data_IF_298904895457
#
_entry.id   IF_298904895457
#
_cell.length_a   1.000
_cell.length_b   1.000
_cell.length_c   1.000
_cell.angle_alpha   90.00
_cell.angle_beta   90.00
_cell.angle_gamma   90.00
#
_symmetry.space_group_name_H-M   'P 1'
#
loop_
_entity.id
_entity.type
_entity.pdbx_description
1 polymer ?
#
# COMPACT_ATOMS: atom_id res chain seq x y z
N UNK A 1 19.71 -23.68 12.41
CA UNK A 1 18.65 -22.65 11.84
C UNK A 1 19.00 -21.42 12.03
N UNK A 2 19.47 -20.82 13.15
CA UNK A 2 19.52 -19.54 13.86
C UNK A 2 20.86 -18.43 12.68
N UNK A 3 21.87 -19.30 12.42
CA UNK A 3 22.52 -18.59 11.63
C UNK A 3 21.92 -18.16 9.99
N UNK A 4 21.23 -18.99 9.45
CA UNK A 4 20.56 -18.70 8.39
C UNK A 4 19.24 -17.98 8.33
N UNK A 5 18.82 -17.43 9.21
CA UNK A 5 17.37 -16.36 9.83
C UNK A 5 18.78 -14.77 10.10
N UNK A 6 19.70 -14.89 10.59
CA UNK A 6 20.54 -13.48 11.09
C UNK A 6 21.00 -12.94 9.37
N UNK A 7 21.63 -13.55 8.21
CA UNK A 7 21.48 -13.50 7.34
C UNK A 7 20.74 -12.84 6.31
N UNK A 8 19.28 -13.46 6.89
CA UNK A 8 17.94 -13.22 5.94
C UNK A 8 17.43 -11.77 6.57
N UNK A 9 17.53 -10.98 7.99
CA UNK A 9 17.67 -10.09 8.22
C UNK A 9 18.53 -8.95 7.54
N UNK A 10 19.56 -9.29 7.20
CA UNK A 10 20.28 -8.35 7.21
C UNK A 10 19.89 -8.00 5.63
N UNK A 11 19.52 -9.19 4.59
CA UNK A 11 19.23 -8.85 3.61
C UNK A 11 17.88 -8.24 3.13
N UNK A 12 17.16 -8.19 4.30
CA UNK A 12 15.97 -7.30 4.42
C UNK A 12 15.73 -6.42 4.68
N UNK A 13 16.86 -6.26 5.54
CA UNK A 13 17.22 -4.74 6.26
C UNK A 13 18.16 -3.54 4.72
N UNK A 14 19.06 -4.60 4.08
CA UNK A 14 19.76 -3.48 2.81
C UNK A 14 18.40 -3.34 1.71
N UNK A 15 17.39 -4.34 1.41
CA UNK A 15 16.32 -4.42 0.51
C UNK A 15 15.53 -3.25 1.21
N UNK A 16 14.84 -3.23 2.36
CA UNK A 16 14.57 -2.09 2.75
C UNK A 16 14.74 -0.72 2.33
N UNK A 17 16.37 -0.63 2.62
CA UNK A 17 16.73 1.05 2.20
C UNK A 17 16.71 1.12 0.32
N UNK A 18 17.09 0.01 -0.47
CA UNK A 18 16.45 0.36 -1.93
C UNK A 18 15.62 0.36 -2.08
N UNK A 19 14.34 -0.45 -1.71
CA UNK A 19 12.95 -0.30 -1.32
C UNK A 19 12.54 1.19 -1.72
N UNK A 20 13.08 2.08 -0.17
CA UNK A 20 12.86 3.65 -0.02
C UNK A 20 13.32 4.45 -1.15
N UNK A 21 14.52 3.67 -2.04
CA UNK A 21 14.58 4.35 -3.34
C UNK A 21 13.50 4.60 -4.52
N UNK A 22 13.43 3.35 -4.59
CA UNK A 22 12.70 2.58 -5.92
C UNK A 22 10.63 3.40 -5.26
N UNK A 23 10.85 3.27 -4.71
CA UNK A 23 9.12 3.89 -4.06
C UNK A 23 9.11 5.51 -4.53
N UNK A 24 10.19 6.14 -4.07
CA UNK A 24 10.56 7.35 -4.80
C UNK A 24 10.24 8.05 -6.25
N UNK A 25 10.79 6.95 -6.95
CA UNK A 25 11.53 7.01 -8.82
C UNK A 25 10.43 6.71 -9.24
N UNK A 26 9.80 5.13 -9.33
CA UNK A 26 9.44 3.98 -10.14
C UNK A 26 7.92 4.72 -10.18
N UNK A 27 7.27 5.46 -9.63
CA UNK A 27 5.88 5.97 -10.15
C UNK A 27 5.83 7.15 -11.14
N UNK A 28 6.98 7.89 -10.41
CA UNK A 28 7.21 9.06 -11.56
C UNK A 28 7.28 8.77 -12.90
N UNK A 29 7.96 7.71 -13.03
CA UNK A 29 8.01 7.22 -14.55
C UNK A 29 6.61 6.41 -14.60
N UNK A 30 5.89 5.29 -14.34
CA UNK A 30 4.69 4.61 -14.16
C UNK A 30 4.07 5.74 -14.89
N UNK A 31 3.55 6.80 -14.24
CA UNK A 31 2.80 7.82 -14.21
C UNK A 31 3.08 8.76 -15.48
N UNK A 32 4.27 8.85 -16.13
CA UNK A 32 4.89 9.45 -17.46
C UNK A 32 4.32 8.41 -18.28
N UNK A 33 4.78 7.02 -18.43
CA UNK A 33 4.12 6.25 -19.38
C UNK A 33 2.25 5.99 -19.51
N UNK A 34 2.20 6.36 -18.05
CA UNK A 34 0.40 6.26 -18.24
C UNK A 34 -0.20 7.57 -18.72
N UNK A 35 0.65 8.42 -19.14
CA UNK A 35 0.34 9.63 -19.89
C UNK A 35 0.45 9.69 -20.98
N UNK A 36 1.34 9.02 -21.51
CA UNK A 36 1.54 8.96 -23.47
C UNK A 36 0.47 8.51 -23.88
N UNK A 37 -0.76 7.27 -23.79
CA UNK A 37 -1.68 7.11 -24.78
C UNK A 37 -2.68 8.34 -24.96
N UNK A 38 -2.53 9.63 -23.70
CA UNK A 38 -3.41 10.82 -23.91
C UNK A 38 -2.98 11.55 -24.48
N UNK A 39 -1.29 11.61 -24.31
CA UNK A 39 -0.75 12.40 -25.43
C UNK A 39 -0.66 12.09 -27.22
N UNK A 40 -1.01 10.52 -26.99
CA UNK A 40 -0.77 10.19 -28.46
C UNK A 40 -2.52 10.42 -29.25
N UNK A 41 -3.55 10.50 -28.09
CA UNK A 41 -4.83 10.79 -28.61
C UNK A 41 -5.01 12.75 -29.34
N UNK A 42 -4.21 13.64 -28.44
CA UNK A 42 -3.88 14.99 -28.92
C UNK A 42 -3.45 14.88 -30.06
N UNK A 43 -1.83 14.19 -30.15
CA UNK A 43 -1.11 14.39 -31.50
C UNK A 43 -1.67 13.93 -32.93
N UNK A 44 -2.47 12.94 -32.61
CA UNK A 44 -3.65 12.77 -33.64
C UNK A 44 -4.30 13.80 -34.08
N UNK A 45 -5.17 14.24 -33.14
CA UNK A 45 -6.24 15.16 -33.03
C UNK A 45 -5.22 16.66 -33.98
N UNK A 46 -4.25 17.20 -33.35
CA UNK A 46 -3.51 17.92 -34.56
C UNK A 46 -3.02 17.58 -35.60
N UNK A 47 -2.46 16.35 -35.85
CA UNK A 47 -2.51 15.58 -37.28
C UNK A 47 -3.38 16.15 -37.93
N UNK A 48 -4.80 15.48 -37.64
CA UNK A 48 -6.13 15.53 -38.42
C UNK A 48 -6.18 17.32 -39.06
N UNK A 49 -6.12 18.09 -37.58
CA UNK A 49 -5.98 19.78 -37.75
C UNK A 49 -5.35 20.27 -39.26
N UNK A 50 -3.84 19.46 -39.13
CA UNK A 50 -3.05 20.20 -39.94
C UNK A 50 -3.39 19.60 -41.38
N UNK A 51 -3.62 18.32 -41.41
CA UNK A 51 -4.21 17.26 -42.59
C UNK A 51 -5.25 18.55 -43.11
N UNK A 52 -6.16 18.89 -42.60
CA UNK A 52 -7.46 19.61 -43.44
C UNK A 52 -6.75 21.12 -43.90
N UNK A 53 -6.17 21.83 -42.90
CA UNK A 53 -5.83 23.13 -43.63
C UNK A 53 -4.43 22.58 -44.48
N UNK A 54 -3.71 21.88 -44.65
CA UNK A 54 -2.89 21.75 -45.58
C UNK A 54 -3.54 21.49 -46.99
N UNK A 55 -4.81 20.57 -46.73
CA UNK A 55 -5.54 20.64 -48.41
C UNK A 55 -6.02 21.91 -48.53
N UNK A 56 -6.45 22.89 -47.81
CA UNK A 56 -7.13 24.15 -48.18
C UNK A 56 -6.19 24.98 -48.21
N UNK A 57 -4.68 25.15 -47.90
CA UNK A 57 -3.55 25.37 -48.41
C UNK A 57 -2.68 25.46 -49.91
N UNK A 58 -2.84 24.01 -50.19
CA UNK A 58 -2.94 23.62 -51.36
C UNK A 58 -3.77 24.00 -52.43
N UNK A 59 -4.67 24.35 -52.00
CA UNK A 59 -5.79 24.25 -52.46
C UNK A 59 -6.01 25.70 -53.14
N UNK A 60 -5.77 26.75 -51.94
CA UNK A 60 -5.93 28.03 -52.15
C UNK A 60 -4.26 28.80 -52.44
N UNK A 61 -3.09 28.11 -52.30
CA UNK A 61 -1.74 29.02 -52.30
C UNK A 61 -1.07 28.40 -52.96
N UNK A 62 -1.04 26.72 -53.77
CA UNK A 62 -0.42 26.10 -54.85
C UNK A 62 0.51 26.95 -55.36
N UNK A 63 -0.36 28.02 -56.24
CA UNK A 63 0.20 28.94 -57.22
C UNK A 63 1.04 30.29 -56.59
N UNK A 64 1.45 30.43 -55.77
CA UNK A 64 2.17 31.80 -55.16
C UNK A 64 3.33 31.50 -54.90
N UNK A 65 4.29 32.25 -55.50
CA UNK A 65 5.96 32.40 -55.36
C UNK A 65 6.09 32.68 -54.31
N UNK A 66 6.66 31.62 -53.50
CA UNK A 66 6.93 31.48 -52.20
C UNK A 66 8.80 32.34 -51.96
N UNK A 67 9.33 33.68 -50.70
CA UNK A 67 10.20 33.48 -50.77
C UNK A 67 10.40 33.56 -49.05
N UNK A 68 9.73 33.39 -48.16
CA UNK A 68 9.84 32.98 -46.66
C UNK A 68 10.90 31.71 -46.43
N UNK A 69 10.81 30.89 -47.45
CA UNK A 69 12.08 29.79 -47.20
C UNK A 69 13.25 29.81 -48.39
N UNK A 70 14.66 29.65 -48.17
CA UNK A 70 15.47 29.72 -48.98
C UNK A 70 15.70 28.35 -49.52
N UNK A 71 15.09 27.34 -48.38
CA UNK A 71 15.40 25.87 -48.71
C UNK A 71 14.37 25.56 -49.99
N UNK A 72 13.30 26.11 -49.82
CA UNK A 72 12.03 25.80 -50.89
C UNK A 72 11.40 24.35 -50.78
N UNK A 73 11.55 24.36 -49.02
CA UNK A 73 10.93 22.96 -48.66
C UNK A 73 9.55 23.22 -47.74
N UNK A 74 9.45 24.41 -47.00
CA UNK A 74 8.53 24.84 -46.41
C UNK A 74 7.09 25.67 -47.74
N UNK A 75 6.73 25.03 -48.48
CA UNK A 75 5.80 25.37 -49.34
C UNK A 75 4.34 24.69 -49.28
N UNK A 76 3.33 25.72 -49.90
CA UNK A 76 1.77 25.18 -50.64
C UNK A 76 1.98 24.35 -51.69
N UNK A 77 2.76 24.27 -52.29
CA UNK A 77 3.09 23.87 -53.58
C UNK A 77 2.63 22.10 -53.97
N UNK A 78 3.18 21.72 -52.67
CA UNK A 78 2.57 19.65 -52.80
C UNK A 78 2.26 19.61 -51.21
N UNK A 79 1.25 18.61 -51.08
CA UNK A 79 0.72 18.45 -49.74
C UNK A 79 1.58 17.86 -48.77
N UNK A 80 2.69 17.31 -48.81
CA UNK A 80 3.65 17.06 -47.71
C UNK A 80 4.40 18.41 -47.49
N UNK A 81 5.23 19.26 -48.27
CA UNK A 81 5.85 20.44 -47.93
C UNK A 81 4.62 20.98 -47.04
N UNK A 82 3.18 21.49 -47.21
CA UNK A 82 2.44 22.32 -47.08
C UNK A 82 2.31 21.68 -45.36
N UNK A 83 2.18 20.20 -45.20
CA UNK A 83 2.17 19.62 -43.83
C UNK A 83 2.96 20.01 -43.03
N UNK A 84 4.60 19.91 -43.51
CA UNK A 84 5.73 20.40 -42.97
C UNK A 84 5.85 22.01 -41.89
N UNK A 85 5.20 23.03 -43.44
CA UNK A 85 5.35 24.49 -43.28
C UNK A 85 4.15 24.52 -42.22
N UNK A 86 2.89 23.99 -42.18
CA UNK A 86 1.89 24.29 -40.90
C UNK A 86 2.55 23.66 -39.98
N UNK A 87 3.05 22.32 -39.90
CA UNK A 87 3.56 21.93 -38.80
C UNK A 87 5.09 23.10 -37.83
N UNK A 88 5.56 23.75 -38.58
CA UNK A 88 6.41 24.45 -38.12
C UNK A 88 5.02 26.45 -37.94
N UNK A 89 4.09 26.14 -38.51
CA UNK A 89 3.26 27.34 -38.24
C UNK A 89 2.64 26.87 -36.86
N UNK A 90 2.63 25.77 -36.43
CA UNK A 90 2.01 25.22 -35.08
C UNK A 90 2.83 25.48 -33.40
N UNK A 91 4.56 25.71 -34.17
CA UNK A 91 5.24 25.77 -32.95
C UNK A 91 5.18 28.11 -33.25
N UNK A 92 4.69 28.65 -33.62
CA UNK A 92 4.41 29.98 -33.89
C UNK A 92 5.87 30.46 -34.86
N UNK A 93 6.53 29.44 -35.52
CA UNK A 93 7.44 30.32 -36.28
C UNK A 93 7.46 30.40 -37.59
N UNK A 94 7.90 31.66 -37.64
CA UNK A 94 7.89 32.15 -39.01
C UNK A 94 6.14 32.45 -39.52
N UNK A 95 5.41 32.16 -38.88
CA UNK A 95 4.03 32.46 -39.23
C UNK A 95 4.07 33.86 -39.74
N UNK A 96 4.64 35.40 -39.34
CA UNK A 96 4.53 36.29 -39.58
C UNK A 96 4.95 37.03 -41.47
N UNK A 97 6.21 35.70 -41.57
CA UNK A 97 6.41 35.38 -42.92
C UNK A 97 5.70 35.37 -44.29
N UNK A 98 5.31 34.21 -43.63
CA UNK A 98 4.57 33.04 -44.28
C UNK A 98 2.91 34.55 -44.61
N UNK A 99 2.14 35.07 -43.43
CA UNK A 99 1.61 35.68 -43.52
C UNK A 99 1.76 37.07 -45.03
N UNK A 100 2.72 37.69 -44.62
CA UNK A 100 2.96 38.71 -45.37
C UNK A 100 3.46 38.37 -46.70
N UNK A 101 3.86 37.35 -47.24
CA UNK A 101 3.78 36.94 -48.40
C UNK A 101 3.12 36.52 -48.86
N UNK A 102 2.20 35.70 -48.04
CA UNK A 102 0.37 34.79 -48.64
C UNK A 102 -0.16 36.46 -49.20
N UNK A 103 -0.31 37.46 -48.35
CA UNK A 103 -1.22 39.02 -48.47
C UNK A 103 -0.53 39.44 -49.48
N UNK A 104 0.84 39.76 -49.96
CA UNK A 104 1.42 40.29 -51.21
C UNK A 104 1.29 39.67 -52.25
N UNK A 105 0.68 38.48 -52.16
CA UNK A 105 0.54 37.73 -53.85
C UNK A 105 -0.75 38.02 -54.44
N UNK A 106 -1.39 39.14 -54.17
CA UNK A 106 -2.69 39.47 -54.94
C UNK A 106 -4.09 38.48 -54.82
N UNK A 107 -3.93 37.52 -54.33
CA UNK A 107 -4.90 36.70 -53.81
C UNK A 107 -5.96 37.50 -52.58
N UNK A 108 -6.83 37.44 -52.41
CA UNK A 108 -7.89 38.29 -51.39
C UNK A 108 -7.15 38.59 -50.09
N UNK A 109 -6.24 39.40 -49.82
CA UNK A 109 -5.89 39.73 -48.61
C UNK A 109 -6.86 39.12 -47.24
N UNK A 110 -7.70 38.99 -47.29
CA UNK A 110 -8.62 38.76 -46.17
C UNK A 110 -8.72 36.96 -46.09
N UNK A 111 -8.69 36.43 -47.08
CA UNK A 111 -8.61 34.68 -47.74
C UNK A 111 -7.24 34.64 -46.56
N UNK A 112 -5.98 34.87 -46.89
CA UNK A 112 -4.77 35.16 -46.61
C UNK A 112 -4.63 34.75 -45.18
N UNK A 113 -4.83 36.14 -44.48
CA UNK A 113 -5.16 36.64 -43.35
C UNK A 113 -6.00 35.14 -42.45
N UNK A 114 -7.37 35.39 -43.05
CA UNK A 114 -8.30 34.86 -42.69
C UNK A 114 -7.68 32.89 -41.99
N UNK A 115 -7.17 32.66 -43.03
CA UNK A 115 -6.40 30.99 -43.32
C UNK A 115 -5.36 30.80 -42.36
N UNK A 116 -4.79 31.84 -42.24
CA UNK A 116 -3.36 31.93 -40.98
C UNK A 116 -3.25 32.16 -39.86
N UNK A 117 -4.94 33.17 -39.65
CA UNK A 117 -4.87 33.49 -38.03
C UNK A 117 -5.63 32.70 -37.70
N UNK A 118 -6.38 32.43 -38.55
CA UNK A 118 -7.17 30.99 -38.08
C UNK A 118 -7.02 29.64 -37.70
N UNK A 119 -5.84 29.13 -38.61
CA UNK A 119 -5.24 28.55 -38.08
C UNK A 119 -4.43 28.52 -36.77
N UNK A 120 -3.78 29.12 -36.68
CA UNK A 120 -3.04 29.99 -35.50
C UNK A 120 -3.83 29.37 -34.28
N UNK A 121 -4.80 30.59 -34.31
CA UNK A 121 -5.95 30.09 -33.02
C UNK A 121 -6.30 28.52 -32.77
N UNK A 122 -6.26 28.40 -33.56
CA UNK A 122 -7.23 26.90 -33.27
C UNK A 122 -5.82 26.10 -33.10
N UNK A 123 -5.39 25.95 -33.31
CA UNK A 123 -4.23 25.40 -32.76
C UNK A 123 -3.58 25.75 -31.32
N UNK A 124 -3.40 26.64 -31.61
CA UNK A 124 -2.82 26.97 -29.91
C UNK A 124 -4.35 27.16 -28.62
N UNK A 125 -5.16 26.84 -29.08
CA UNK A 125 -6.64 26.97 -28.29
C UNK A 125 -6.87 25.07 -28.39
N UNK A 126 -6.51 24.22 -28.78
CA UNK A 126 -6.16 22.96 -28.37
C UNK A 126 -4.85 22.63 -27.74
N UNK A 127 -3.46 23.28 -28.14
CA UNK A 127 -3.09 23.57 -27.29
C UNK A 127 -2.61 23.65 -25.50
N UNK A 128 -3.10 25.03 -25.79
CA UNK A 128 -3.68 25.17 -24.54
C UNK A 128 -4.69 24.27 -23.76
N UNK A 129 -5.80 24.24 -24.33
CA UNK A 129 -6.90 23.35 -23.52
C UNK A 129 -6.36 21.76 -23.33
N UNK A 130 -5.61 20.98 -24.11
CA UNK A 130 -4.61 19.88 -23.72
C UNK A 130 -3.80 19.99 -22.27
N UNK A 131 -2.99 20.74 -22.77
CA UNK A 131 -1.84 21.12 -21.62
C UNK A 131 -3.08 21.31 -20.12
N UNK A 132 -3.70 21.91 -20.16
CA UNK A 132 -4.78 22.31 -18.76
C UNK A 132 -5.38 20.62 -18.56
N UNK A 133 -5.86 20.07 -19.61
CA UNK A 133 -6.43 18.13 -19.07
C UNK A 133 -5.33 17.72 -18.65
N UNK A 134 -4.26 17.31 -18.92
CA UNK A 134 -2.97 16.96 -18.90
C UNK A 134 -2.57 17.29 -17.30
N UNK A 135 -2.23 18.62 -17.06
CA UNK A 135 -1.52 19.17 -15.66
C UNK A 135 -3.12 18.52 -15.01
N UNK A 136 -3.81 18.94 -15.31
CA UNK A 136 -5.20 18.11 -14.45
C UNK A 136 -5.50 17.05 -14.01
N UNK A 137 -5.27 15.98 -14.66
CA UNK A 137 -4.92 14.70 -14.96
C UNK A 137 -4.25 14.30 -14.07
N UNK A 138 -2.74 14.79 -13.90
CA UNK A 138 -1.27 14.61 -13.12
C UNK A 138 -1.89 14.86 -11.82
N UNK A 139 -2.59 15.89 -11.84
CA UNK A 139 -2.92 16.13 -10.58
C UNK A 139 -3.89 14.59 -9.66
N UNK A 140 -5.15 14.95 -10.50
CA UNK A 140 -5.83 13.80 -9.73
C UNK A 140 -5.01 12.67 -9.56
N UNK A 141 -4.39 12.21 -10.75
CA UNK A 141 -3.52 10.88 -10.47
C UNK A 141 -2.72 11.16 -9.19
N UNK A 142 -1.96 12.12 -8.96
CA UNK A 142 -0.67 12.46 -7.52
C UNK A 142 -1.61 12.38 -6.57
N UNK A 143 -3.01 13.21 -6.30
CA UNK A 143 -3.72 13.17 -5.64
C UNK A 143 -4.29 11.36 -4.70
N UNK A 144 -4.68 10.68 -6.28
CA UNK A 144 -5.22 9.18 -5.79
C UNK A 144 -3.99 8.07 -5.50
N UNK A 145 -2.81 8.76 -6.02
CA UNK A 145 -1.56 8.14 -5.10
C UNK A 145 -1.38 8.51 -3.04
N UNK A 146 -1.32 9.65 -3.42
CA UNK A 146 -1.73 10.38 -2.15
C UNK A 146 -2.66 9.52 -1.20
N UNK A 147 -3.66 9.41 -1.79
CA UNK A 147 -4.95 9.14 -1.02
C UNK A 147 -4.73 7.41 -0.70
N UNK A 148 -3.97 6.50 -1.98
CA UNK A 148 -3.86 5.06 -2.06
C UNK A 148 -2.53 4.49 -1.28
N UNK A 149 -2.33 4.89 0.32
CA UNK A 149 -0.84 5.02 0.67
C UNK A 149 -0.52 3.30 0.81
N UNK A 150 -1.62 2.63 0.50
CA UNK A 150 -1.07 0.98 0.27
C UNK A 150 -0.92 0.73 -1.01
N UNK A 151 0.30 0.33 -1.69
CA UNK A 151 0.62 -0.35 -3.05
C UNK A 151 0.65 -1.88 -3.17
N UNK A 152 0.23 -2.50 -4.09
CA UNK A 152 0.61 -3.73 -4.37
C UNK A 152 1.92 -4.16 -4.13
N UNK A 153 2.75 -3.71 -4.34
CA UNK A 153 4.02 -4.16 -3.56
C UNK A 153 4.09 -4.63 -2.01
N UNK A 154 3.21 -3.94 -1.35
CA UNK A 154 3.18 -3.75 -0.05
C UNK A 154 2.49 -5.02 0.77
N UNK A 155 1.52 -4.94 -0.11
CA UNK A 155 0.91 -7.07 -0.31
C UNK A 155 1.98 -7.60 -0.35
N UNK A 156 2.50 -7.90 -1.47
CA UNK A 156 3.67 -8.57 -2.45
C UNK A 156 4.93 -9.11 -0.75
N UNK A 157 5.28 -8.01 -0.19
CA UNK A 157 5.90 -7.71 0.63
C UNK A 157 5.62 -8.57 1.93
N UNK A 158 4.30 -8.23 2.28
CA UNK A 158 3.64 -8.98 3.75
C UNK A 158 3.37 -10.36 3.41
N UNK A 159 3.56 -10.72 1.87
CA UNK A 159 3.44 -12.29 1.63
C UNK A 159 4.55 -12.94 1.50
N UNK A 160 5.78 -12.23 1.09
CA UNK A 160 6.96 -12.34 1.19
C UNK A 160 7.62 -13.23 2.42
N UNK A 161 7.42 -12.12 3.71
CA UNK A 161 7.76 -12.21 4.69
C UNK A 161 6.92 -13.54 5.64
N UNK A 162 5.64 -13.40 5.30
CA UNK A 162 4.66 -14.32 5.90
C UNK A 162 5.46 -15.84 5.92
N UNK A 163 5.54 -16.29 4.53
CA UNK A 163 6.24 -17.21 4.11
C UNK A 163 7.09 -17.49 4.69
N UNK A 164 7.92 -17.29 5.23
CA UNK A 164 9.12 -17.41 5.64
C UNK A 164 9.03 -18.45 7.35
N UNK A 165 7.61 -17.67 7.67
CA UNK A 165 6.75 -17.85 8.82
C UNK A 165 5.85 -19.15 8.78
N UNK A 166 5.60 -19.03 7.43
CA UNK A 166 4.59 -20.67 7.10
C UNK A 166 5.33 -21.17 6.00
N UNK A 167 5.97 -22.25 6.13
CA UNK A 167 6.94 -22.84 5.25
C UNK A 167 5.95 -24.26 4.49
N UNK A 168 4.47 -24.35 4.85
CA UNK A 168 3.75 -25.03 4.39
C UNK A 168 2.44 -24.50 3.99
N UNK A 169 2.26 -22.95 3.77
CA UNK A 169 1.98 -22.54 3.08
C UNK A 169 0.00 -22.45 3.39
N UNK A 170 0.14 -22.80 4.92
CA UNK A 170 -1.47 -23.09 5.26
C UNK A 170 -2.32 -21.94 5.63
N UNK A 171 -1.63 -20.80 5.35
CA UNK A 171 -2.35 -19.72 6.06
C UNK A 171 -2.23 -19.23 7.25
N UNK A 172 -1.39 -20.12 8.08
CA UNK A 172 -2.07 -19.74 9.29
C UNK A 172 -0.35 -20.32 10.19
N UNK A 173 0.13 -19.05 11.09
CA UNK A 173 1.11 -19.40 12.37
C UNK A 173 0.40 -19.25 13.44
N UNK A 174 1.65 -20.04 14.33
CA UNK A 174 1.49 -19.84 15.53
C UNK A 174 1.50 -18.30 16.43
N UNK A 175 0.70 -18.05 17.55
CA UNK A 175 0.96 -16.17 17.86
C UNK A 175 1.79 -16.17 18.34
N UNK A 176 2.74 -16.98 18.88
CA UNK A 176 4.24 -16.33 19.26
C UNK A 176 5.03 -15.87 18.38
N UNK A 177 4.90 -16.38 17.12
CA UNK A 177 5.53 -16.01 16.23
C UNK A 177 5.55 -14.40 15.27
N UNK A 178 3.89 -14.19 15.70
CA UNK A 178 3.27 -12.85 15.41
C UNK A 178 4.32 -11.27 15.64
N UNK A 179 4.95 -11.71 17.04
CA UNK A 179 5.74 -10.43 17.22
C UNK A 179 6.88 -10.02 16.35
N UNK A 180 7.98 -11.47 16.11
CA UNK A 180 9.11 -11.52 14.96
C UNK A 180 8.43 -11.30 13.45
N UNK A 181 7.35 -11.85 12.99
CA UNK A 181 6.66 -11.48 11.95
C UNK A 181 7.05 -10.16 11.70
N UNK A 182 6.00 -9.17 12.44
CA UNK A 182 6.14 -7.69 12.44
C UNK A 182 7.06 -6.77 12.44
N UNK A 183 7.85 -7.47 13.66
CA UNK A 183 9.26 -7.19 13.58
C UNK A 183 10.44 -6.98 12.24
N UNK A 184 10.06 -7.92 11.57
CA UNK A 184 10.15 -7.96 10.28
C UNK A 184 9.93 -7.35 8.75
N UNK A 185 8.58 -7.16 9.41
CA UNK A 185 8.14 -6.12 8.47
C UNK A 185 8.71 -4.71 7.76
N UNK A 186 8.86 -4.65 6.70
CA UNK A 186 9.09 -3.46 5.97
C UNK A 186 8.03 -2.01 6.22
N UNK A 187 8.33 -0.91 6.34
CA UNK A 187 7.36 0.12 6.20
C UNK A 187 6.23 -0.27 4.64
N UNK A 188 5.36 0.37 4.93
CA UNK A 188 4.60 0.74 5.94
C UNK A 188 4.00 -0.44 7.30
N UNK A 189 4.08 -1.52 7.37
CA UNK A 189 3.48 -2.63 8.42
C UNK A 189 4.51 -2.78 9.80
N UNK A 190 5.65 -2.18 9.60
CA UNK A 190 6.53 -2.85 10.88
C UNK A 190 6.32 -2.08 11.93
N UNK A 191 6.35 -2.98 13.07
CA UNK A 191 6.14 -3.00 14.29
C UNK A 191 7.58 -3.08 14.82
N UNK A 192 8.51 -2.51 15.23
CA UNK A 192 9.47 -2.80 15.98
C UNK A 192 9.47 -3.09 17.58
N UNK A 193 10.25 -4.10 17.64
CA UNK A 193 10.54 -4.40 19.61
C UNK A 193 10.76 -3.35 20.32
N UNK A 194 9.57 -2.75 21.34
CA UNK A 194 9.44 -3.97 21.89
C UNK A 194 7.81 -3.59 21.97
N UNK A 195 6.80 -4.82 20.56
CA UNK A 195 5.63 -4.12 19.86
C UNK A 195 4.31 -5.27 20.71
N UNK A 196 4.67 -5.81 21.66
CA UNK A 196 3.50 -6.90 22.37
C UNK A 196 2.13 -5.81 22.55
N UNK A 197 2.65 -4.55 22.95
CA UNK A 197 1.46 -3.46 23.29
C UNK A 197 0.56 -3.00 22.08
N UNK A 198 1.24 -2.85 21.00
CA UNK A 198 0.75 -2.29 19.58
C UNK A 198 -0.17 -3.57 18.93
N UNK A 199 0.56 -4.82 19.31
CA UNK A 199 -0.15 -5.97 18.47
C UNK A 199 -1.55 -6.35 18.92
N UNK A 200 -2.06 -5.78 20.50
CA UNK A 200 -3.15 -5.69 21.21
C UNK A 200 -3.89 -4.65 20.57
N UNK A 201 -3.45 -3.91 20.10
CA UNK A 201 -4.48 -2.57 19.63
C UNK A 201 -4.90 -3.16 18.11
N UNK A 202 -4.19 -3.80 17.79
CA UNK A 202 -4.52 -4.31 16.94
C UNK A 202 -5.97 -5.17 16.34
N UNK A 203 -6.44 -5.68 17.15
CA UNK A 203 -7.33 -6.96 18.07
C UNK A 203 -7.52 -7.83 16.80
N UNK A 204 -6.10 -8.51 16.49
CA UNK A 204 -6.43 -9.31 15.75
C UNK A 204 -6.80 -11.03 16.31
N UNK A 205 -8.05 -11.76 15.95
CA UNK A 205 -8.57 -12.67 16.41
C UNK A 205 -7.39 -14.02 16.39
N UNK A 206 -7.80 -14.60 17.46
CA UNK A 206 -6.93 -15.97 17.97
C UNK A 206 -7.67 -17.17 18.27
N UNK A 207 -7.36 -18.02 17.31
CA UNK A 207 -8.20 -19.60 16.98
C UNK A 207 -7.28 -20.60 17.95
N UNK A 208 -8.46 -21.75 17.73
CA UNK A 208 -7.93 -22.62 18.45
C UNK A 208 -6.55 -23.53 18.21
N UNK A 209 -5.45 -23.53 19.10
CA UNK A 209 -4.17 -23.98 18.88
C UNK A 209 -3.16 -23.03 18.86
N UNK A 210 -3.74 -21.85 19.40
CA UNK A 210 -3.04 -19.83 19.67
C UNK A 210 -2.42 -19.89 17.76
N UNK A 211 -3.55 -20.00 16.94
CA UNK A 211 -3.37 -19.54 15.56
C UNK A 211 -3.79 -18.71 15.23
N UNK A 212 -3.22 -18.05 14.24
CA UNK A 212 -3.20 -16.38 13.65
C UNK A 212 -3.83 -17.29 12.22
N UNK A 213 -4.44 -16.45 11.30
CA UNK A 213 -4.74 -16.12 9.75
C UNK A 213 -3.88 -15.26 9.44
N UNK A 214 -3.44 -15.37 8.15
CA UNK A 214 -2.80 -14.48 6.93
C UNK A 214 -3.75 -13.54 7.10
N UNK A 215 -5.00 -13.62 6.10
CA UNK A 215 -6.02 -12.66 6.41
C UNK A 215 -6.25 -11.32 7.51
N UNK A 216 -6.90 -12.29 8.44
CA UNK A 216 -7.11 -11.73 9.47
C UNK A 216 -5.88 -10.43 9.95
N UNK A 217 -4.66 -11.00 9.79
CA UNK A 217 -3.39 -10.16 10.24
C UNK A 217 -3.10 -9.24 9.10
N UNK A 218 -3.19 -9.44 7.99
CA UNK A 218 -3.28 -8.55 6.82
C UNK A 218 -4.54 -7.47 6.95
N UNK A 219 -5.77 -7.56 7.16
CA UNK A 219 -7.14 -7.19 7.18
C UNK A 219 -6.78 -6.13 8.48
N UNK A 220 -6.06 -6.67 9.23
CA UNK A 220 -5.74 -5.88 10.87
C UNK A 220 -4.53 -4.35 11.09
N UNK A 221 -4.03 -5.29 9.73
CA UNK A 221 -2.72 -4.21 9.46
C UNK A 221 -3.12 -3.43 8.31
N UNK A 222 -4.02 -3.19 7.68
CA UNK A 222 -4.45 -2.34 6.64
C UNK A 222 -5.36 -1.50 7.14
N UNK A 223 -6.44 -2.08 8.09
CA UNK A 223 -7.19 -0.81 9.05
C UNK A 223 -6.04 -0.23 10.04
N UNK A 224 -5.60 -0.72 10.23
CA UNK A 224 -4.85 0.49 11.54
C UNK A 224 -3.66 1.41 10.85
N UNK A 225 -3.00 1.30 9.71
CA UNK A 225 -2.75 2.36 8.50
C UNK A 225 -3.19 3.43 8.40
N UNK A 226 -4.64 2.39 7.80
CA UNK A 226 -5.46 3.32 7.41
C UNK A 226 -6.30 4.68 8.42
N UNK A 227 -6.19 4.05 9.45
CA UNK A 227 -6.68 4.83 10.91
C UNK A 227 -5.80 5.43 11.46
N UNK A 228 -4.20 5.22 11.11
CA UNK A 228 -3.46 6.21 11.53
C UNK A 228 -3.32 7.31 10.19
N UNK A 229 -4.08 7.50 9.45
CA UNK A 229 -3.71 8.70 8.07
C UNK A 229 -5.12 8.67 8.34
N UNK A 230 -6.33 8.52 8.68
CA UNK A 230 -7.67 8.96 7.75
C UNK A 230 -8.23 9.44 8.87
N UNK A 231 -7.62 10.99 9.26
CA UNK A 231 -7.95 12.43 9.89
C UNK A 231 -9.12 13.03 9.01
N UNK A 232 -8.44 12.48 7.65
CA UNK A 232 -8.96 12.99 6.20
C UNK A 232 -9.87 12.41 5.55
N UNK A 233 -10.61 10.67 5.53
CA UNK A 233 -11.40 10.04 4.98
C UNK A 233 -12.44 9.59 5.56
N UNK A 234 -13.96 9.11 6.15
CA UNK A 234 -14.83 8.70 6.83
C UNK A 234 -14.37 6.67 5.78
N UNK A 235 -13.97 5.90 6.76
CA UNK A 235 -13.57 4.65 6.49
C UNK A 235 -14.93 4.23 6.59
N UNK A 236 -15.15 3.39 5.47
CA UNK A 236 -16.51 2.33 5.68
C UNK A 236 -16.31 1.90 6.43
N UNK A 237 -17.25 0.99 7.17
CA UNK A 237 -16.73 0.47 8.40
C UNK A 237 -17.03 -1.35 7.66
N UNK A 238 -17.05 -1.25 7.12
CA UNK A 238 -16.21 -2.80 6.30
C UNK A 238 -15.65 -2.48 4.55
N UNK A 239 -14.51 -2.48 4.56
CA UNK A 239 -13.84 -3.04 3.08
C UNK A 239 -14.31 -4.20 2.28
N UNK A 240 -15.75 -4.39 1.65
CA UNK A 240 -15.89 -5.76 1.70
C UNK A 240 -15.47 -6.33 0.69
N UNK A 241 -14.64 -7.81 0.81
CA UNK A 241 -14.35 -8.47 -0.20
C UNK A 241 -12.85 -8.22 -0.01
N UNK A 242 -11.71 -8.43 0.59
CA UNK A 242 -10.50 -8.66 -0.04
C UNK A 242 -10.31 -10.11 0.81
N UNK A 243 -10.70 -10.31 1.77
CA UNK A 243 -10.53 -11.91 2.08
C UNK A 243 -12.61 -13.00 2.30
N UNK A 244 -12.84 -12.89 1.71
CA UNK A 244 -14.07 -13.54 2.22
C UNK A 244 -13.51 -14.81 3.15
N UNK A 245 -14.12 -14.68 4.47
CA UNK A 245 -14.25 -15.84 4.90
C UNK A 245 -14.46 -17.16 5.29
N UNK A 246 -14.60 -17.61 3.96
CA UNK A 246 -14.93 -18.75 3.17
C UNK A 246 -13.61 -19.45 3.20
N UNK A 247 -13.74 -20.60 4.17
CA UNK A 247 -12.52 -21.49 4.66
C UNK A 247 -12.47 -21.83 6.13
N UNK A 248 -12.38 -21.00 7.10
CA UNK A 248 -11.95 -20.88 8.58
C UNK A 248 -12.78 -22.44 8.83
N UNK A 249 -12.41 -23.52 9.25
CA UNK A 249 -12.85 -24.52 9.76
C UNK A 249 -12.63 -24.78 11.35
N UNK A 250 -11.60 -23.67 11.51
CA UNK A 250 -11.27 -23.74 13.28
C UNK A 250 -11.91 -22.80 14.13
N UNK A 251 -12.59 -22.73 15.16
CA UNK A 251 -13.51 -22.28 16.32
C UNK A 251 -12.50 -21.08 16.58
N UNK A 252 -13.05 -19.59 16.71
CA UNK A 252 -12.27 -18.35 16.97
C UNK A 252 -12.44 -18.49 18.70
N UNK A 253 -11.19 -18.00 19.38
CA UNK A 253 -11.39 -18.56 21.03
C UNK A 253 -10.96 -17.26 21.65
N UNK A 254 -10.23 -16.38 20.63
CA UNK A 254 -10.33 -14.85 21.24
C UNK A 254 -9.54 -13.66 20.05
N UNK A 255 -8.95 -12.89 21.12
CA UNK A 255 -8.35 -11.77 19.96
C UNK A 255 -7.30 -11.31 20.89
N UNK A 256 -6.20 -10.88 20.12
CA UNK A 256 -5.30 -9.81 20.49
C UNK A 256 -5.05 -9.53 21.90
N UNK A 257 -6.13 -8.59 21.79
CA UNK A 257 -6.15 -7.83 22.77
C UNK A 257 -7.42 -8.66 23.97
N UNK A 258 -7.96 -9.90 24.03
CA UNK A 258 -8.68 -10.03 24.96
C UNK A 258 -7.42 -11.31 25.83
N UNK A 259 -6.49 -11.28 24.85
CA UNK A 259 -5.05 -12.36 25.55
C UNK A 259 -4.60 -11.26 26.64
N UNK A 260 -4.59 -10.21 26.28
CA UNK A 260 -3.30 -9.23 27.00
C UNK A 260 -4.30 -9.06 28.72
N UNK A 261 -5.39 -8.71 27.97
CA UNK A 261 -6.64 -8.34 29.66
C UNK A 261 -6.46 -9.66 30.13
N UNK A 262 -6.51 -10.93 29.52
CA UNK A 262 -6.40 -12.40 30.15
C UNK A 262 -4.92 -12.50 31.17
N UNK A 263 -4.17 -11.79 30.44
CA UNK A 263 -2.97 -12.16 31.25
C UNK A 263 -2.43 -10.89 32.22
N UNK A 264 -3.29 -9.93 32.01
CA UNK A 264 -3.31 -8.60 33.22
C UNK A 264 -4.43 -9.61 34.45
N UNK A 265 -4.93 -9.95 33.91
CA UNK A 265 -6.29 -10.37 35.24
C UNK A 265 -5.55 -11.24 35.74
N UNK A 266 -4.68 -12.25 35.09
CA UNK A 266 -3.78 -13.37 35.98
C UNK A 266 -3.09 -13.03 37.20
N UNK A 267 -2.06 -11.60 36.41
CA UNK A 267 -0.93 -11.07 36.70
C UNK A 267 -1.83 -10.87 38.31
N UNK A 268 -2.48 -9.84 38.43
CA UNK A 268 -3.56 -9.58 39.23
C UNK A 268 -3.74 -10.11 40.14
N UNK A 269 -4.89 -11.62 39.86
CA UNK A 269 -5.09 -12.47 40.91
C UNK A 269 -3.57 -13.30 41.54
N UNK A 270 -2.93 -13.53 40.63
CA UNK A 270 -1.21 -14.41 41.32
C UNK A 270 -1.10 -13.32 42.14
N UNK A 271 -0.56 -11.71 42.03
CA UNK A 271 -0.48 -11.33 42.79
C UNK A 271 -1.13 -11.01 44.18
N UNK A 272 -2.50 -11.14 44.21
CA UNK A 272 -3.44 -10.93 45.28
C UNK A 272 -3.01 -12.21 46.16
N UNK A 273 -2.99 -13.52 45.19
CA UNK A 273 -2.72 -14.74 45.87
C UNK A 273 -1.57 -14.52 46.63
N UNK A 274 -0.34 -14.14 46.12
CA UNK A 274 1.07 -14.05 47.03
C UNK A 274 1.01 -13.10 47.87
N UNK A 275 0.44 -12.75 47.98
CA UNK A 275 -0.08 -11.42 49.09
C UNK A 275 -1.16 -12.06 50.43
N UNK A 276 -1.61 -12.87 49.74
CA UNK A 276 -2.36 -13.71 51.01
C UNK A 276 -2.29 -14.58 51.39
N UNK A 277 -1.09 -15.68 50.46
CA UNK A 277 -0.69 -16.73 51.53
C UNK A 277 0.64 -16.23 51.67
N UNK A 278 1.07 -14.88 51.55
CA UNK A 278 2.64 -14.54 52.48
C UNK A 278 1.77 -13.79 53.73
N UNK A 279 0.52 -13.54 53.93
CA UNK A 279 0.35 -13.00 55.30
C UNK A 279 -1.03 -14.26 55.91
N UNK A 280 -0.95 -15.35 55.19
CA UNK A 280 -1.47 -16.42 55.72
C UNK A 280 -0.05 -17.40 56.63
N UNK A 281 1.31 -17.35 55.85
CA UNK A 281 2.82 -17.75 56.74
C UNK A 281 3.02 -16.56 57.45
N UNK A 282 2.21 -15.31 57.62
CA UNK A 282 2.98 -14.53 59.03
C UNK A 282 1.36 -14.60 60.16
N UNK A 283 0.43 -15.53 60.18
CA UNK A 283 -0.42 -15.46 60.74
C UNK A 283 -0.57 -16.49 61.76
N UNK A 284 -0.09 -15.96 63.14
CA UNK A 284 -0.07 -17.14 64.57
C UNK A 284 -0.78 -18.11 64.47
N UNK A 285 -1.97 -17.61 64.04
CA UNK A 285 -3.65 -18.88 64.11
C UNK A 285 -3.09 -19.69 63.36
N UNK A 286 -2.10 -19.64 61.61
CA UNK A 286 -2.11 -20.82 61.09
C UNK A 286 -1.23 -21.87 61.16
N UNK A 287 -0.16 -21.51 62.12
CA UNK A 287 1.12 -22.21 62.57
C UNK A 287 0.33 -23.37 63.60
N UNK A 288 -0.95 -22.84 64.41
CA UNK A 288 -1.43 -23.51 65.54
C UNK A 288 -2.11 -25.03 64.75
N UNK A 289 -2.84 -24.52 63.59
CA UNK A 289 -3.88 -25.40 63.06
C UNK A 289 -3.22 -26.41 62.07
N UNK A 290 -2.24 -26.05 61.52
CA UNK A 290 -1.16 -26.94 60.54
C UNK A 290 -0.40 -28.19 61.49
N UNK A 291 0.02 -27.67 62.66
CA UNK A 291 0.68 -28.44 63.37
C UNK A 291 -0.97 -29.62 63.84
N UNK A 292 -1.70 -29.38 64.35
CA UNK A 292 -2.26 -30.06 64.79
C UNK A 292 -2.86 -31.13 63.90
N UNK A 293 -3.50 -30.73 63.09
CA UNK A 293 -3.54 -31.45 61.62
C UNK A 293 -2.41 -32.71 61.52
N UNK A 294 -0.99 -32.07 61.37
CA UNK A 294 -0.18 -33.20 61.14
C UNK A 294 0.16 -33.85 62.17
N UNK A 295 -0.81 -33.93 63.47
CA UNK A 295 -0.42 -34.42 64.61
C UNK A 295 -1.45 -35.61 64.72
N UNK A 296 -2.92 -35.51 64.21
CA UNK A 296 -3.60 -36.37 63.79
C UNK A 296 -3.55 -37.60 62.69
N UNK A 297 -3.00 -37.08 62.21
CA UNK A 297 -2.42 -37.57 60.56
C UNK A 297 -1.51 -38.94 61.04
N UNK A 298 -0.59 -38.77 62.07
CA UNK A 298 0.30 -39.57 62.71
C UNK A 298 -0.63 -40.55 63.54
N UNK A 299 -1.48 -40.16 64.24
CA UNK A 299 -2.25 -40.87 65.49
C UNK A 299 -2.78 -42.22 65.02
N UNK A 300 -3.60 -41.93 63.90
CA UNK A 300 -4.52 -42.66 62.92
C UNK A 300 -3.33 -43.61 62.03
N UNK A 301 -2.59 -43.15 61.70
CA UNK A 301 -1.28 -44.23 61.28
C UNK A 301 -0.95 -45.32 62.17
N UNK A 302 -0.57 -44.60 63.40
CA UNK A 302 0.31 -45.66 64.27
C UNK A 302 -1.53 -46.58 65.45
N UNK A 303 -2.58 -45.97 65.07
CA UNK A 303 -3.87 -46.61 65.69
C UNK A 303 -4.11 -48.03 64.43
N UNK A 304 -3.77 -47.80 62.83
CA UNK A 304 -3.70 -48.65 61.82
C UNK A 304 -3.09 -49.62 61.37
N UNK A 305 -1.73 -49.15 62.63
CA UNK A 305 -0.70 -50.66 62.41
C UNK A 305 -0.56 -51.72 63.68
N UNK A 306 -1.35 -51.15 64.66
CA UNK A 306 -1.16 -52.03 65.86
C UNK A 306 -2.45 -52.93 65.99
N UNK A 307 -3.53 -52.69 65.18
CA UNK A 307 -4.39 -53.77 65.13
C UNK A 307 -4.58 -54.93 63.65
N UNK A 308 -3.24 -54.70 62.83
CA UNK A 308 -2.65 -55.50 62.42
C UNK A 308 -1.58 -56.23 62.22
N UNK A 309 -1.01 -55.97 63.36
CA UNK A 309 0.69 -56.68 64.08
C UNK A 309 -0.73 -58.00 65.12
N UNK A 310 -1.62 -57.92 65.91
CA UNK A 310 -2.16 -58.71 66.83
C UNK A 310 -2.78 -60.16 66.06
N UNK A 311 -3.00 -60.40 64.67
CA UNK A 311 -3.76 -61.68 64.19
C UNK A 311 -2.76 -62.47 63.53
N UNK A 312 -1.64 -62.66 64.14
CA UNK A 312 -0.88 -64.04 63.72
C UNK A 312 0.17 -64.63 64.70
N UNK A 313 -0.36 -64.95 65.95
CA UNK A 313 0.19 -65.94 66.43
C UNK A 313 -1.01 -66.54 67.36
N UNK A 314 -1.60 -67.70 67.37
CA UNK A 314 -1.44 -69.07 68.18
C UNK A 314 -2.87 -70.00 67.90
N UNK A 315 -2.23 -71.05 67.38
CA UNK A 315 -3.11 -72.81 67.45
C UNK A 315 -4.17 -72.92 66.74
#
# INVERSE_FOLDING_TARGET
MLPAMLRLIRFVKCRRYLRRYIRGMLPLLYTLYSSIPAFITIVIIQFIIMFIYAIFGVYLFHSIKQSWDISGELSFETFPKAMLLLFQLSTLAGWIDVLHCLSASGENLTTATFFVVSYIIIVYYIIIKTHLVIVLDSYETAMCEYENILLKEDYEMFAEVWQKFDNKARGIIKFSNLPDLLDVLEEPFHFGKPNRYLIATLNIPIYEGDLVFYADVMDALTRDFMSHRAHLVEIPDSIPGLLDNKGKTLKKIGSTLWRQRQNHCAYIIQRAWRRYTGRLVRSPVFYSEVRLADQGDKVDTYLSAEVRSGSHASV
#
